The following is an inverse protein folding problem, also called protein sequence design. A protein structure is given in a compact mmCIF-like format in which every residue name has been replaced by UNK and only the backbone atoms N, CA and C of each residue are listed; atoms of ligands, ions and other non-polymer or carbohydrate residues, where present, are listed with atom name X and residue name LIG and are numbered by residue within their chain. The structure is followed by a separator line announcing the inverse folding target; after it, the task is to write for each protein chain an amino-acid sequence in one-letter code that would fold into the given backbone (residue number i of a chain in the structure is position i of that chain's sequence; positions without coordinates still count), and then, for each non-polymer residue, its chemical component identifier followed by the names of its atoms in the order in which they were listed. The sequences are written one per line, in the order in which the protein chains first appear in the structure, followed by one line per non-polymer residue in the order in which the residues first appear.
data_IF_305377457350
#
_entry.id   IF_305377457350
#
_cell.length_a   1.000
_cell.length_b   1.000
_cell.length_c   1.000
_cell.angle_alpha   90.00
_cell.angle_beta   90.00
_cell.angle_gamma   90.00
#
_symmetry.space_group_name_H-M   'P 1'
#
loop_
_entity.id
_entity.type
_entity.pdbx_description
1 polymer ?
#
# COMPACT_ATOMS: atom_id res chain seq x y z
N UNK A 1 6.97 21.11 15.67
CA UNK A 1 6.38 22.10 14.40
C UNK A 1 6.33 23.64 14.78
N UNK A 2 7.30 24.55 15.23
CA UNK A 2 6.78 25.31 16.12
C UNK A 2 6.19 26.36 15.80
N UNK A 3 6.21 27.15 14.95
CA UNK A 3 5.31 28.47 14.62
C UNK A 3 4.25 27.44 13.02
N UNK A 4 4.39 26.70 12.30
CA UNK A 4 3.46 25.79 11.55
C UNK A 4 2.18 25.41 12.07
N UNK A 5 2.81 24.35 13.52
CA UNK A 5 1.31 24.38 13.91
C UNK A 5 0.75 25.18 14.48
N UNK A 6 1.36 26.11 15.19
CA UNK A 6 0.68 27.71 16.03
C UNK A 6 -0.10 27.98 15.16
N UNK A 7 0.48 28.19 13.83
CA UNK A 7 -0.61 29.47 13.07
C UNK A 7 -1.36 28.06 12.53
N UNK A 8 -1.66 27.21 12.47
CA UNK A 8 -3.13 26.38 12.68
C UNK A 8 -4.03 26.68 13.25
N UNK A 9 -3.68 26.44 15.09
CA UNK A 9 -4.38 26.39 16.04
C UNK A 9 -4.79 28.00 16.15
N UNK A 10 -3.95 29.26 15.54
CA UNK A 10 -4.42 30.77 15.73
C UNK A 10 -5.69 30.40 14.49
N UNK A 11 -5.52 29.83 12.90
CA UNK A 11 -6.46 30.20 12.30
C UNK A 11 -7.90 29.22 12.60
N UNK A 12 -8.13 28.79 13.59
CA UNK A 12 -8.98 27.60 13.81
C UNK A 12 -9.24 28.08 15.06
N UNK A 13 -8.66 29.19 15.85
CA UNK A 13 -9.51 29.74 16.51
C UNK A 13 -10.16 30.95 16.32
N UNK A 14 -9.19 31.74 15.05
CA UNK A 14 -9.81 33.18 15.16
C UNK A 14 -11.32 32.48 13.67
N UNK A 15 -11.00 31.58 13.25
CA UNK A 15 -12.60 30.57 12.62
C UNK A 15 -13.54 30.40 13.04
N UNK A 16 -13.55 30.47 14.35
CA UNK A 16 -14.73 30.16 15.12
C UNK A 16 -14.67 28.27 15.00
N UNK A 17 -13.21 27.81 14.98
CA UNK A 17 -12.91 26.37 15.63
C UNK A 17 -13.12 25.63 14.35
N UNK A 18 -13.32 26.17 13.14
CA UNK A 18 -13.29 25.75 11.67
C UNK A 18 -12.00 25.15 10.88
N UNK A 19 -11.97 23.56 11.41
CA UNK A 19 -11.16 22.82 10.04
C UNK A 19 -10.78 23.07 8.83
N UNK A 20 -12.44 23.37 8.11
CA UNK A 20 -12.40 23.49 6.95
C UNK A 20 -11.48 25.42 6.38
N UNK A 21 -11.78 25.82 7.14
CA UNK A 21 -10.65 26.93 7.07
C UNK A 21 -9.59 26.57 7.23
N UNK A 22 -8.84 26.23 8.57
CA UNK A 22 -7.80 25.91 8.37
C UNK A 22 -7.42 24.80 7.22
N UNK A 23 -8.06 24.02 6.91
CA UNK A 23 -7.79 23.12 5.35
C UNK A 23 -7.80 23.92 4.26
N UNK A 24 -8.44 24.79 3.98
CA UNK A 24 -8.56 26.04 2.81
C UNK A 24 -7.09 26.61 2.69
N UNK A 25 -6.83 27.37 4.06
CA UNK A 25 -5.43 27.90 4.19
C UNK A 25 -4.01 26.98 4.25
N UNK A 26 -3.92 26.09 4.43
CA UNK A 26 -2.84 25.00 4.79
C UNK A 26 -2.90 24.09 3.05
N UNK A 27 -3.47 23.91 2.79
CA UNK A 27 -3.65 22.60 1.72
C UNK A 27 -3.13 23.11 0.42
N UNK A 28 -2.68 24.49 0.07
CA UNK A 28 -2.15 25.13 -0.47
C UNK A 28 -0.68 25.08 -1.05
N UNK A 29 -0.24 25.18 0.67
CA UNK A 29 0.91 25.17 1.06
C UNK A 29 1.45 23.71 1.16
N UNK A 30 0.85 22.50 1.60
CA UNK A 30 1.33 21.02 1.65
C UNK A 30 1.08 20.37 0.56
N UNK A 31 -0.07 21.01 -0.20
CA UNK A 31 -0.05 20.20 -1.96
C UNK A 31 1.19 19.55 -2.77
N UNK A 32 1.90 20.31 -2.63
CA UNK A 32 2.85 19.57 -3.42
C UNK A 32 3.94 18.68 -2.59
N UNK A 33 3.52 18.46 -1.42
CA UNK A 33 4.53 17.69 -0.26
C UNK A 33 3.51 16.49 -0.54
N UNK A 34 2.02 16.57 -0.43
CA UNK A 34 1.19 15.50 -0.31
C UNK A 34 1.29 14.83 -1.63
N UNK A 35 1.52 15.63 -2.53
CA UNK A 35 1.19 15.03 -3.97
C UNK A 35 2.75 13.92 -4.12
N UNK A 36 4.25 14.88 -3.69
CA UNK A 36 5.13 14.32 -4.25
C UNK A 36 5.09 12.96 -3.28
N UNK A 37 5.11 13.29 -2.01
CA UNK A 37 4.69 12.00 -0.94
C UNK A 37 3.57 11.00 -1.49
N UNK A 38 2.78 11.09 -1.56
CA UNK A 38 1.75 10.03 -2.16
C UNK A 38 1.88 9.15 -3.32
N UNK A 39 2.77 10.12 -4.29
CA UNK A 39 2.91 9.68 -5.72
C UNK A 39 3.95 7.71 -5.50
N UNK A 40 4.73 7.93 -4.62
CA UNK A 40 5.66 6.94 -4.36
C UNK A 40 5.62 6.04 -3.01
N UNK A 41 4.40 6.28 -2.12
CA UNK A 41 3.74 5.11 -1.20
C UNK A 41 4.02 4.03 -1.14
N UNK A 42 5.34 3.44 -0.87
CA UNK A 42 5.48 1.65 -1.00
C UNK A 42 3.98 0.76 -0.98
N UNK A 43 3.48 0.55 -1.70
CA UNK A 43 1.90 0.26 -1.99
C UNK A 43 2.22 -1.28 -1.23
N UNK A 44 1.29 -1.60 -0.59
CA UNK A 44 1.26 -3.01 0.26
C UNK A 44 1.24 -3.77 -1.24
N UNK A 45 2.13 -4.95 -1.25
CA UNK A 45 2.11 -6.25 -2.31
C UNK A 45 0.60 -7.17 -2.46
N UNK A 46 0.08 -6.76 -0.87
CA UNK A 46 -1.38 -7.70 -1.45
C UNK A 46 -1.95 -6.68 -1.74
N UNK A 47 -2.38 -5.38 -1.86
CA UNK A 47 -3.28 -4.53 -2.02
C UNK A 47 -2.70 -4.14 -3.42
N UNK A 48 -1.32 -3.90 -4.23
CA UNK A 48 -1.00 -4.07 -5.51
C UNK A 48 -1.64 -5.38 -6.29
N UNK A 49 -1.46 -6.59 -5.72
CA UNK A 49 -1.94 -7.98 -6.33
C UNK A 49 -3.29 -7.88 -6.66
N UNK A 50 -4.66 -7.22 -5.55
CA UNK A 50 -5.57 -7.63 -5.85
C UNK A 50 -6.12 -6.58 -6.27
N UNK A 51 -5.05 -5.22 -6.82
CA UNK A 51 -6.05 -4.54 -7.74
C UNK A 51 -5.54 -4.68 -8.77
N UNK A 52 -4.65 -5.53 -9.40
CA UNK A 52 -4.05 -6.28 -10.46
C UNK A 52 -5.34 -7.71 -11.27
N UNK A 53 -5.48 -7.90 -10.32
CA UNK A 53 -6.08 -9.51 -9.99
C UNK A 53 -7.30 -9.49 -8.99
N UNK A 54 -8.08 -8.72 -8.92
CA UNK A 54 -9.17 -8.84 -8.27
C UNK A 54 -10.21 -10.14 -8.00
N UNK A 55 -10.71 -10.77 -8.97
CA UNK A 55 -10.95 -12.23 -8.61
C UNK A 55 -10.61 -13.20 -8.75
N UNK A 56 -9.06 -12.99 -9.31
CA UNK A 56 -8.51 -14.29 -9.69
C UNK A 56 -7.01 -14.46 -8.44
N UNK A 57 -7.03 -13.70 -8.12
CA UNK A 57 -6.18 -13.79 -6.53
C UNK A 57 -6.63 -13.82 -5.45
N UNK A 58 -6.57 -15.25 -5.37
CA UNK A 58 -6.74 -15.92 -4.24
C UNK A 58 -5.73 -16.50 -2.61
N UNK A 59 -5.97 -16.01 -1.82
CA UNK A 59 -5.21 -16.45 -0.71
C UNK A 59 -5.65 -17.48 0.03
N UNK A 60 -4.55 -18.49 0.54
CA UNK A 60 -4.72 -19.92 1.14
C UNK A 60 -4.78 -19.50 2.75
N UNK A 61 -5.18 -19.94 3.52
CA UNK A 61 -5.27 -19.47 5.18
C UNK A 61 -3.73 -19.64 5.42
N UNK A 62 -3.31 -19.35 6.84
CA UNK A 62 -1.98 -19.42 7.21
C UNK A 62 -1.76 -20.96 7.68
N UNK A 63 -0.97 -21.53 6.96
CA UNK A 63 -0.01 -22.85 7.75
C UNK A 63 1.08 -22.34 8.34
N UNK A 64 1.05 -23.44 9.52
CA UNK A 64 2.14 -23.78 10.23
C UNK A 64 3.11 -25.02 9.53
N UNK A 65 4.64 -24.48 9.46
CA UNK A 65 5.81 -25.03 9.10
C UNK A 65 6.49 -25.43 9.97
N UNK A 66 7.39 -26.59 9.74
CA UNK A 66 8.45 -27.44 10.92
C UNK A 66 9.26 -26.15 11.58
N UNK A 67 9.65 -25.33 10.88
CA UNK A 67 10.33 -24.54 11.85
C UNK A 67 9.67 -23.26 12.17
N UNK A 68 8.47 -23.52 12.71
CA UNK A 68 7.27 -22.74 13.57
C UNK A 68 7.28 -21.37 13.10
N UNK A 69 7.55 -21.36 11.27
CA UNK A 69 7.05 -20.00 10.93
C UNK A 69 5.50 -20.26 10.18
N UNK A 70 4.90 -19.24 9.89
CA UNK A 70 3.73 -19.34 9.12
C UNK A 70 3.90 -19.27 7.70
N UNK A 71 2.94 -19.84 6.70
CA UNK A 71 3.37 -20.50 5.49
C UNK A 71 1.96 -19.53 5.15
N UNK A 72 2.42 -18.96 3.78
CA UNK A 72 0.82 -18.52 2.82
C UNK A 72 1.25 -18.77 1.74
N UNK A 73 0.04 -19.14 0.84
CA UNK A 73 0.12 -19.38 -0.58
C UNK A 73 -0.65 -18.87 -1.59
N UNK A 74 -0.71 -17.58 -2.14
CA UNK A 74 -1.16 -17.31 -3.31
C UNK A 74 -1.35 -18.09 -4.50
N UNK A 75 -3.09 -18.26 -4.81
CA UNK A 75 -3.10 -18.83 -6.22
C UNK A 75 -3.67 -17.79 -6.96
N UNK A 76 -3.04 -17.42 -8.68
CA UNK A 76 -3.78 -16.56 -9.16
C UNK A 76 -4.04 -17.31 -10.69
N UNK A 77 -5.09 -17.14 -10.62
CA UNK A 77 -5.93 -17.87 -11.91
C UNK A 77 -5.54 -17.81 -13.15
N UNK A 78 -4.82 -18.89 -13.80
CA UNK A 78 -3.45 -18.92 -14.85
C UNK A 78 -2.33 -18.56 -14.69
N UNK A 79 -2.02 -18.12 -13.93
CA UNK A 79 -0.64 -17.69 -13.59
C UNK A 79 0.20 -18.11 -12.42
N UNK A 80 -0.54 -19.25 -11.78
CA UNK A 80 0.31 -20.33 -11.05
C UNK A 80 -0.11 -20.05 -9.21
N UNK A 81 0.86 -20.61 -8.27
CA UNK A 81 0.79 -20.31 -6.79
C UNK A 81 2.26 -20.22 -6.74
N UNK A 82 2.11 -19.32 -5.45
CA UNK A 82 2.94 -18.24 -5.23
C UNK A 82 3.11 -18.31 -3.54
N UNK A 83 4.27 -19.37 -3.09
CA UNK A 83 4.20 -19.45 -1.65
C UNK A 83 4.82 -18.46 -1.10
N UNK A 84 4.75 -17.92 0.08
CA UNK A 84 5.27 -16.57 0.99
C UNK A 84 5.65 -17.50 2.82
N UNK A 85 6.65 -17.04 3.18
CA UNK A 85 7.19 -17.50 4.61
C UNK A 85 7.35 -16.47 5.57
N UNK A 86 7.07 -16.37 6.76
CA UNK A 86 7.43 -15.71 7.78
C UNK A 86 7.09 -15.99 8.84
N UNK A 87 7.46 -14.72 10.11
CA UNK A 87 7.29 -15.39 11.41
C UNK A 87 5.65 -14.71 11.81
N UNK A 88 4.97 -14.11 10.82
CA UNK A 88 3.76 -14.10 11.30
C UNK A 88 2.65 -14.32 9.93
N UNK A 89 1.10 -14.01 9.70
CA UNK A 89 0.65 -14.55 8.59
C UNK A 89 0.72 -12.85 7.59
N UNK A 90 0.84 -12.00 8.26
CA UNK A 90 0.73 -10.52 7.35
C UNK A 90 2.47 -10.63 6.89
N UNK A 91 3.19 -10.94 7.41
CA UNK A 91 4.38 -11.49 6.30
C UNK A 91 4.48 -11.90 5.58
N UNK A 92 3.87 -13.63 5.92
CA UNK A 92 3.78 -14.62 4.97
C UNK A 92 3.19 -14.22 3.60
N UNK A 93 1.69 -13.69 3.85
CA UNK A 93 1.26 -13.00 3.28
C UNK A 93 1.40 -12.06 2.09
N UNK A 94 2.36 -10.94 2.61
CA UNK A 94 3.08 -9.93 1.56
C UNK A 94 4.20 -10.40 1.32
N UNK A 95 4.83 -11.81 1.61
CA UNK A 95 5.89 -12.14 0.90
C UNK A 95 5.25 -13.32 -0.42
N UNK A 96 4.30 -14.04 -0.43
CA UNK A 96 3.69 -14.74 -1.39
C UNK A 96 2.73 -13.70 -2.57
N UNK A 97 2.85 -12.41 -1.99
CA UNK A 97 2.21 -11.77 -2.57
C UNK A 97 3.31 -10.57 -3.79
N UNK A 98 4.53 -10.88 -2.75
CA UNK A 98 5.78 -10.09 -3.38
C UNK A 98 6.05 -11.01 -4.80
N UNK A 99 6.42 -12.35 -4.51
CA UNK A 99 6.67 -13.53 -5.84
C UNK A 99 5.63 -13.62 -6.84
N UNK A 100 4.26 -13.52 -6.74
CA UNK A 100 2.99 -12.83 -7.61
C UNK A 100 3.75 -12.12 -8.53
N UNK A 101 3.05 -10.99 -7.87
CA UNK A 101 3.86 -9.80 -8.55
C UNK A 101 5.30 -9.43 -9.09
N UNK A 102 6.13 -10.13 -8.93
CA UNK A 102 7.59 -10.41 -10.06
C UNK A 102 7.29 -11.21 -11.27
N UNK A 103 6.36 -12.40 -10.51
CA UNK A 103 6.04 -13.19 -11.93
C UNK A 103 5.28 -12.41 -12.78
N UNK A 104 4.04 -11.51 -12.54
CA UNK A 104 2.98 -11.07 -13.35
C UNK A 104 4.03 -9.97 -14.25
N UNK A 105 4.78 -9.14 -13.82
CA UNK A 105 5.08 -8.05 -14.33
C UNK A 105 6.78 -8.75 -15.42
N UNK A 106 7.23 -9.75 -14.78
CA UNK A 106 8.12 -10.21 -15.89
C UNK A 106 7.72 -11.02 -17.03
N UNK A 107 6.05 -11.26 -17.27
CA UNK A 107 5.72 -12.29 -18.07
C UNK A 107 4.52 -10.79 -18.97
N UNK A 108 4.94 -9.46 -18.46
CA UNK A 108 3.96 -8.54 -19.09
C UNK A 108 5.11 -8.14 -20.45
N UNK A 109 4.07 -7.98 -22.03
CA UNK A 109 4.59 -7.47 -22.47
C UNK A 109 4.91 -6.07 -22.77
N UNK A 110 6.53 -5.81 -23.06
CA UNK A 110 6.94 -4.18 -22.72
C UNK A 110 5.99 -3.65 -23.45
N UNK A 111 4.85 -2.51 -23.12
CA UNK A 111 4.95 -1.72 -23.79
C UNK A 111 5.29 -0.52 -23.85
N UNK A 112 5.81 -0.01 -25.50
CA UNK A 112 6.91 0.67 -26.07
C UNK A 112 6.25 2.24 -25.47
N UNK A 113 6.89 2.75 -24.45
CA UNK A 113 6.53 3.76 -24.18
C UNK A 113 6.36 5.27 -25.85
N UNK A 114 4.55 5.65 -25.69
CA UNK A 114 4.87 6.86 -26.85
C UNK A 114 4.94 8.08 -26.35
#
# INVERSE_FOLDING_TARGET
GDIFESLAGAIYMDSGMSLETVWQVYYPMMRPLIEKFSANVPRSPVRELLEMEPETAKFSPAERTYDGKVRVTVEVVGKGKFKGVGRSYRIAKSAAARRALRSLKANQPQVPNS
#
